data_IF_818205293731
#
_entry.id   IF_818205293731
#
_cell.length_a   1.000
_cell.length_b   1.000
_cell.length_c   1.000
_cell.angle_alpha   90.00
_cell.angle_beta   90.00
_cell.angle_gamma   90.00
#
_symmetry.space_group_name_H-M   'P 1'
#
loop_
_entity.id
_entity.type
_entity.pdbx_description
1 polymer ?
#
# COMPACT_ATOMS: atom_id res chain seq x y z
N UNK A 1 60.77 -15.16 -1.54
CA UNK A 1 59.59 -16.16 -1.56
C UNK A 1 59.00 -16.54 -0.26
N UNK A 2 58.03 -15.81 0.33
CA UNK A 2 57.21 -16.17 1.36
C UNK A 2 56.61 -14.91 2.22
N UNK A 3 54.96 -14.57 1.87
CA UNK A 3 53.96 -13.48 1.98
C UNK A 3 53.44 -13.60 4.18
N UNK A 4 53.03 -12.94 4.34
CA UNK A 4 51.90 -12.04 4.39
C UNK A 4 51.70 -10.73 5.11
N UNK A 5 50.43 -10.29 4.97
CA UNK A 5 49.58 -9.25 5.91
C UNK A 5 50.30 -8.23 6.40
N UNK A 6 50.03 -6.94 6.11
CA UNK A 6 49.33 -5.98 6.96
C UNK A 6 47.86 -5.20 6.50
N UNK A 7 46.93 -5.16 6.61
CA UNK A 7 45.99 -4.30 6.54
C UNK A 7 46.05 -3.33 7.13
N UNK A 8 45.39 -1.97 6.25
CA UNK A 8 44.62 -0.72 7.22
C UNK A 8 44.05 0.20 6.24
N UNK A 9 42.99 0.30 6.59
CA UNK A 9 41.95 1.26 5.99
C UNK A 9 41.55 2.52 4.70
N UNK A 10 41.17 1.80 4.10
CA UNK A 10 40.37 2.63 2.94
C UNK A 10 39.42 3.21 3.84
N UNK A 11 39.65 4.46 4.78
CA UNK A 11 38.46 5.21 4.89
C UNK A 11 37.66 5.96 4.12
N UNK A 12 36.57 5.24 3.11
CA UNK A 12 35.34 5.33 2.31
C UNK A 12 34.45 5.96 3.53
N UNK A 13 33.84 6.90 3.74
CA UNK A 13 32.69 7.06 4.15
C UNK A 13 31.77 6.55 3.61
N UNK A 14 31.06 5.71 3.93
CA UNK A 14 30.09 5.16 3.97
C UNK A 14 28.50 5.64 4.10
N UNK A 15 28.62 6.95 3.51
CA UNK A 15 26.90 7.29 3.58
C UNK A 15 26.08 6.66 3.00
N UNK A 16 26.40 5.33 2.83
CA UNK A 16 24.50 4.84 2.67
C UNK A 16 23.95 4.98 3.20
N UNK A 17 23.28 6.27 3.75
CA UNK A 17 22.17 6.17 3.83
C UNK A 17 21.21 6.10 2.76
N UNK A 18 20.82 4.75 2.41
CA UNK A 18 19.48 4.68 1.38
C UNK A 18 18.67 5.73 1.73
N UNK A 19 18.47 6.17 -0.02
CA UNK A 19 17.37 7.36 0.18
C UNK A 19 16.23 6.61 -0.14
N UNK A 20 15.67 6.33 1.36
CA UNK A 20 14.54 6.32 1.75
C UNK A 20 13.55 7.41 0.62
N UNK A 21 13.18 6.89 -0.12
CA UNK A 21 12.24 7.54 -1.16
C UNK A 21 11.75 8.69 -0.78
N UNK A 22 12.36 9.61 -1.86
CA UNK A 22 11.90 10.92 -1.79
C UNK A 22 10.75 11.12 -2.18
N UNK A 23 9.74 11.95 -1.10
CA UNK A 23 9.04 12.50 -1.82
C UNK A 23 8.98 12.91 -3.74
N UNK A 24 8.12 11.93 -4.64
CA UNK A 24 8.23 12.76 -5.82
C UNK A 24 7.25 14.00 -5.68
N UNK A 25 7.66 14.73 -6.63
CA UNK A 25 6.85 16.22 -6.46
C UNK A 25 5.68 15.68 -7.28
N UNK A 26 4.51 16.09 -7.55
CA UNK A 26 3.25 15.50 -7.82
C UNK A 26 3.51 16.58 -9.30
N UNK A 27 3.27 15.33 -10.24
CA UNK A 27 3.14 15.85 -11.58
C UNK A 27 1.84 16.27 -12.05
N UNK A 28 0.83 15.65 -11.12
CA UNK A 28 -0.66 16.03 -11.06
C UNK A 28 -1.21 15.84 -9.81
N UNK A 29 -2.14 16.96 -9.39
CA UNK A 29 -2.90 17.37 -8.28
C UNK A 29 -3.80 16.00 -8.04
N UNK A 30 -4.32 15.15 -8.80
CA UNK A 30 -5.28 14.35 -8.76
C UNK A 30 -5.04 12.86 -9.33
N UNK A 31 -5.25 11.66 -8.52
CA UNK A 31 -4.90 10.21 -9.53
C UNK A 31 -6.65 9.78 -9.22
N UNK A 32 -7.40 9.75 -10.12
CA UNK A 32 -8.79 8.89 -10.50
C UNK A 32 -8.38 7.18 -10.26
N UNK A 33 -8.78 7.10 -9.39
CA UNK A 33 -9.12 5.55 -9.40
C UNK A 33 -10.32 4.72 -8.97
N UNK A 34 -10.40 3.22 -9.58
CA UNK A 34 -12.09 2.68 -8.95
C UNK A 34 -11.78 1.24 -8.26
N UNK A 35 -12.17 0.93 -7.37
CA UNK A 35 -12.70 0.19 -6.93
C UNK A 35 -13.51 -0.85 -6.85
N UNK A 36 -13.21 -2.42 -7.17
CA UNK A 36 -14.12 -3.28 -7.43
C UNK A 36 -14.38 -3.95 -6.92
N UNK A 37 -15.20 -5.32 -6.61
CA UNK A 37 -15.05 -6.97 -6.11
C UNK A 37 -14.62 -6.13 -4.52
N UNK A 38 -14.97 -5.27 -4.25
CA UNK A 38 -14.82 -4.77 -2.86
C UNK A 38 -16.21 -5.70 -1.57
N UNK A 39 -15.10 -6.54 -0.77
CA UNK A 39 -15.92 -7.60 0.07
C UNK A 39 -15.24 -7.42 1.56
N UNK A 40 -16.29 -6.80 2.33
CA UNK A 40 -15.77 -7.24 3.88
C UNK A 40 -16.79 -8.89 4.66
N UNK A 41 -15.66 -9.11 5.13
CA UNK A 41 -15.71 -10.71 5.86
C UNK A 41 -16.66 -9.93 7.27
N UNK A 42 -17.75 -11.00 6.91
CA UNK A 42 -19.13 -11.17 7.61
C UNK A 42 -18.67 -11.57 9.01
N UNK A 43 -17.51 -12.51 9.52
CA UNK A 43 -17.32 -12.65 10.58
C UNK A 43 -16.42 -12.13 11.40
N UNK A 44 -15.66 -11.22 10.63
CA UNK A 44 -14.47 -10.03 10.86
C UNK A 44 -14.55 -9.04 10.27
N UNK A 45 -15.50 -7.66 10.86
CA UNK A 45 -15.87 -6.77 10.06
C UNK A 45 -14.86 -5.69 9.53
N UNK A 46 -13.23 -5.76 9.83
CA UNK A 46 -11.97 -5.36 9.82
C UNK A 46 -11.60 -5.81 8.77
N UNK A 47 -11.91 -7.36 8.20
CA UNK A 47 -11.03 -7.67 7.05
C UNK A 47 -11.79 -8.07 5.92
N UNK A 48 -10.89 -6.59 4.99
CA UNK A 48 -11.79 -6.33 4.08
C UNK A 48 -10.96 -6.66 2.63
N UNK A 49 -11.60 -6.89 1.38
CA UNK A 49 -10.86 -7.13 -0.06
C UNK A 49 -10.91 -6.08 -1.02
N UNK A 50 -10.25 -5.99 -2.33
CA UNK A 50 -11.23 -5.35 -3.32
C UNK A 50 -9.58 -5.55 -4.23
N UNK A 51 -10.42 -5.09 -5.52
CA UNK A 51 -9.52 -4.39 -6.60
C UNK A 51 -9.44 -3.50 -6.49
N UNK A 52 -7.99 -2.52 -6.93
CA UNK A 52 -7.89 -1.09 -7.03
C UNK A 52 -7.30 -1.04 -8.51
N UNK A 53 -8.08 -0.22 -9.29
CA UNK A 53 -7.79 0.22 -10.80
C UNK A 53 -7.43 2.10 -10.86
N UNK A 54 -6.31 2.38 -11.18
CA UNK A 54 -5.61 3.48 -11.35
C UNK A 54 -5.02 3.34 -13.02
N UNK A 55 -5.25 4.49 -13.69
CA UNK A 55 -4.64 4.10 -15.03
C UNK A 55 -5.24 2.95 -15.62
N UNK A 56 -3.56 2.00 -16.09
CA UNK A 56 -3.48 1.45 -16.74
C UNK A 56 -2.97 -0.35 -15.80
N UNK A 57 -3.35 0.85 -14.90
CA UNK A 57 -2.81 -0.71 -13.69
C UNK A 57 -3.80 -1.29 -12.76
N UNK A 58 -3.54 -2.52 -12.48
CA UNK A 58 -4.58 -3.18 -11.28
C UNK A 58 -3.80 -3.90 -10.74
N UNK A 59 -4.34 -3.97 -9.12
CA UNK A 59 -3.80 -4.39 -7.85
C UNK A 59 -4.88 -4.95 -6.86
N UNK A 60 -4.19 -6.27 -6.44
CA UNK A 60 -5.30 -6.77 -5.35
C UNK A 60 -5.42 -6.54 -3.78
N UNK A 61 -5.87 -6.01 -3.41
CA UNK A 61 -5.53 -5.74 -1.92
C UNK A 61 -6.18 -6.50 -1.42
N UNK A 62 -5.70 -6.99 -0.42
CA UNK A 62 -5.67 -8.26 0.70
C UNK A 62 -6.96 -8.40 0.89
N UNK A 63 -7.75 -10.21 1.40
CA UNK A 63 -6.56 -10.93 1.82
C UNK A 63 -6.68 -12.03 0.18
N UNK A 64 -5.81 -12.28 -0.37
CA UNK A 64 -5.91 -13.35 -1.66
C UNK A 64 -5.73 -15.03 -0.40
N UNK A 65 -6.95 -15.30 -0.28
CA UNK A 65 -7.04 -16.58 0.74
C UNK A 65 -6.01 -17.70 -0.05
N UNK A 66 -5.26 -18.48 1.45
CA UNK A 66 -4.53 -19.65 1.27
C UNK A 66 -3.04 -19.58 1.46
N UNK A 67 -2.36 -19.50 2.70
CA UNK A 67 -1.17 -19.80 3.38
C UNK A 67 -2.15 -21.21 3.68
N UNK A 68 -1.57 -22.36 3.11
CA UNK A 68 -2.48 -23.92 3.88
C UNK A 68 -1.47 -24.03 5.08
N UNK A 69 -0.93 -22.70 5.73
CA UNK A 69 -1.05 -23.21 7.17
C UNK A 69 -1.54 -21.88 8.14
N UNK A 70 -2.64 -22.59 8.59
CA UNK A 70 -3.59 -21.94 9.60
C UNK A 70 -3.27 -20.93 10.31
N UNK A 71 -4.60 -20.38 10.70
CA UNK A 71 -4.92 -19.50 11.91
C UNK A 71 -3.42 -18.41 12.26
N UNK A 72 -4.05 -17.02 11.51
CA UNK A 72 -3.18 -15.56 11.84
C UNK A 72 -3.33 -14.80 10.74
N UNK A 73 -4.30 -14.39 9.94
CA UNK A 73 -4.24 -13.20 9.25
C UNK A 73 -4.83 -12.10 9.98
N UNK A 74 -3.97 -11.33 10.74
CA UNK A 74 -4.45 -10.64 12.10
C UNK A 74 -4.80 -9.70 11.51
N UNK A 75 -5.91 -9.18 11.95
CA UNK A 75 -7.32 -8.73 11.65
C UNK A 75 -7.16 -7.45 10.91
N UNK A 76 -7.46 -7.04 10.00
CA UNK A 76 -7.04 -5.52 9.68
C UNK A 76 -7.33 -4.46 11.02
N UNK A 77 -6.85 -3.52 11.23
CA UNK A 77 -7.00 -2.51 12.33
C UNK A 77 -6.89 -1.06 11.74
N UNK A 78 -7.97 -0.24 11.95
CA UNK A 78 -7.40 0.83 11.79
C UNK A 78 -6.11 1.71 11.80
N UNK A 79 -5.32 1.30 12.45
CA UNK A 79 -4.53 1.75 13.56
C UNK A 79 -3.26 1.01 12.04
N UNK A 80 -3.19 0.42 11.44
CA UNK A 80 -2.12 -0.68 11.02
C UNK A 80 -2.16 0.14 9.14
N UNK A 81 -1.34 0.09 8.51
CA UNK A 81 -1.48 0.40 6.69
C UNK A 81 -0.95 -0.99 6.26
N UNK A 82 -1.52 -1.99 5.35
CA UNK A 82 -1.19 -3.03 4.76
C UNK A 82 -0.79 -2.68 3.41
N UNK A 83 -0.14 -3.83 2.50
CA UNK A 83 0.14 -3.51 1.31
C UNK A 83 -1.05 -4.28 0.27
N UNK A 84 -1.16 -3.81 -0.60
CA UNK A 84 -1.75 -4.37 -2.04
C UNK A 84 -0.36 -5.62 -2.46
N UNK A 85 -1.16 -6.34 -3.50
CA UNK A 85 -0.13 -6.92 -4.24
C UNK A 85 1.27 -6.42 -4.71
N UNK A 86 0.57 -5.38 -5.50
CA UNK A 86 1.63 -4.15 -5.59
C UNK A 86 1.69 -3.69 -4.85
N UNK A 87 3.61 -2.92 -4.18
CA UNK A 87 3.49 -2.78 -3.00
C UNK A 87 3.52 -1.56 -2.87
N UNK A 88 3.53 -0.69 -4.15
CA UNK A 88 3.34 0.93 -4.63
C UNK A 88 2.26 1.09 -3.91
N UNK A 89 1.10 0.48 -3.72
CA UNK A 89 -0.13 0.93 -3.37
C UNK A 89 -0.77 -0.03 -1.54
N UNK A 90 -0.97 1.15 -0.80
CA UNK A 90 -1.42 0.85 0.54
C UNK A 90 -2.48 1.23 1.10
N UNK A 91 -3.02 0.49 2.03
CA UNK A 91 -4.23 0.74 2.56
C UNK A 91 -4.67 0.50 4.48
N UNK A 92 -5.42 1.52 4.45
CA UNK A 92 -6.05 1.13 5.95
C UNK A 92 -7.41 1.08 5.90
N UNK A 93 -8.02 0.21 6.99
CA UNK A 93 -9.43 0.32 7.31
C UNK A 93 -10.01 -0.06 7.96
N UNK A 94 -11.43 0.79 8.23
CA UNK A 94 -12.06 0.75 9.64
C UNK A 94 -13.31 0.11 9.17
N UNK A 95 -13.34 -1.06 9.82
CA UNK A 95 -14.51 -1.54 9.80
C UNK A 95 -16.03 -0.94 10.70
N UNK A 96 -15.35 -0.32 11.36
CA UNK A 96 -16.65 0.43 12.38
C UNK A 96 -17.56 1.38 11.40
N UNK A 97 -16.60 2.09 10.52
CA UNK A 97 -17.32 3.16 10.14
C UNK A 97 -17.48 3.17 8.40
N UNK A 98 -16.70 1.85 8.15
CA UNK A 98 -16.54 1.47 6.46
C UNK A 98 -15.33 2.19 5.74
N UNK A 99 -14.52 3.09 6.55
CA UNK A 99 -13.57 3.96 5.86
C UNK A 99 -13.04 3.22 5.44
N UNK A 100 -12.37 3.14 4.04
CA UNK A 100 -11.01 2.40 3.42
C UNK A 100 -9.94 3.87 3.04
N UNK A 101 -8.92 3.75 3.59
CA UNK A 101 -7.88 4.69 3.63
C UNK A 101 -7.17 4.58 2.30
N UNK A 102 -6.51 4.62 1.17
CA UNK A 102 -5.97 4.61 0.17
C UNK A 102 -4.43 5.23 -0.33
N UNK A 103 -3.12 5.09 -0.36
CA UNK A 103 -2.00 5.81 -0.75
C UNK A 103 -1.76 4.97 -1.73
N UNK A 104 -1.08 5.67 -3.10
CA UNK A 104 -0.68 5.01 -4.20
C UNK A 104 0.66 6.23 -4.46
N UNK A 105 1.73 5.35 -4.78
CA UNK A 105 3.28 6.09 -4.98
C UNK A 105 3.65 5.58 -6.15
N UNK A 106 3.95 6.18 -7.12
CA UNK A 106 3.75 6.20 -8.55
C UNK A 106 5.23 7.06 -8.61
N UNK A 107 5.39 7.04 -10.40
CA UNK A 107 6.43 8.21 -10.80
C UNK A 107 6.20 9.45 -11.13
N UNK A 108 4.77 9.84 -11.01
CA UNK A 108 4.00 11.43 -11.33
C UNK A 108 3.96 11.73 -9.93
N UNK A 109 3.97 10.74 -8.74
CA UNK A 109 3.87 11.41 -7.15
C UNK A 109 3.36 10.55 -6.20
N UNK A 110 3.08 11.26 -4.93
CA UNK A 110 2.15 10.27 -3.84
C UNK A 110 1.15 10.92 -3.77
N UNK A 111 0.04 9.68 -3.89
CA UNK A 111 -1.43 10.43 -3.81
C UNK A 111 -2.14 9.44 -2.75
N UNK A 112 -3.08 10.00 -2.22
CA UNK A 112 -3.63 9.33 -0.82
C UNK A 112 -5.23 9.97 -0.70
N UNK A 113 -5.99 8.93 -0.03
CA UNK A 113 -7.75 9.80 -0.09
C UNK A 113 -8.08 8.28 0.64
N UNK A 114 -9.63 8.60 0.60
CA UNK A 114 -10.28 7.94 1.29
C UNK A 114 -11.91 7.66 0.77
N UNK A 115 -12.37 6.52 0.97
CA UNK A 115 -13.38 6.58 1.03
C UNK A 115 -14.66 5.14 1.91
N UNK A 116 -16.17 5.77 1.39
CA UNK A 116 -16.82 4.69 2.21
C UNK A 116 -16.96 3.57 1.63
N UNK A 117 -16.69 2.50 2.24
CA UNK A 117 -16.97 1.20 1.73
C UNK A 117 -18.55 0.27 2.45
N UNK A 118 -19.45 -0.33 2.29
CA UNK A 118 -20.48 -0.66 2.83
C UNK A 118 -20.71 -2.31 2.22
N UNK A 119 -21.10 -3.48 2.96
CA UNK A 119 -21.51 -4.59 2.44
C UNK A 119 -23.16 -4.55 2.02
N UNK A 120 -23.62 -4.92 1.15
CA UNK A 120 -23.17 -4.82 -0.14
C UNK A 120 -22.23 -3.98 -0.72
N UNK A 121 -21.44 -4.16 -1.10
CA UNK A 121 -20.76 -2.87 -2.15
C UNK A 121 -21.48 -2.60 -3.49
N UNK A 122 -21.28 -0.83 -4.05
CA UNK A 122 -21.76 -1.31 -5.53
C UNK A 122 -20.55 -1.93 -6.25
N UNK A 123 -20.98 -2.22 -7.35
CA UNK A 123 -20.00 -2.88 -8.63
C UNK A 123 -18.98 -2.57 -8.45
N UNK A 124 -18.89 -1.30 -9.16
CA UNK A 124 -18.16 0.22 -8.58
C UNK A 124 -17.91 1.16 -7.84
N UNK A 125 -16.65 1.24 -7.38
CA UNK A 125 -16.23 2.82 -6.29
C UNK A 125 -15.67 3.80 -7.50
N UNK A 126 -16.05 4.56 -8.04
CA UNK A 126 -14.73 5.64 -8.44
C UNK A 126 -14.55 6.66 -7.21
N UNK A 127 -13.57 6.72 -6.85
CA UNK A 127 -12.89 8.43 -5.75
C UNK A 127 -11.42 8.37 -6.90
N UNK A 128 -11.15 9.60 -6.68
CA UNK A 128 -10.54 10.77 -6.69
C UNK A 128 -9.36 10.81 -5.55
N UNK A 129 -8.06 10.41 -5.59
CA UNK A 129 -6.57 10.69 -4.68
C UNK A 129 -6.43 11.69 -4.99
N UNK A 130 -5.75 12.62 -3.70
CA UNK A 130 -5.29 13.88 -3.78
C UNK A 130 -3.53 13.53 -3.70
N UNK A 131 -3.04 14.41 -4.36
CA UNK A 131 -1.53 14.29 -3.83
C UNK A 131 -1.22 15.08 -2.88
N UNK A 132 -0.06 14.13 -2.03
CA UNK A 132 0.35 14.02 -0.77
C UNK A 132 1.55 15.15 -1.05
N UNK A 133 1.77 16.31 -1.27
CA UNK A 133 3.28 16.90 -1.72
C UNK A 133 2.79 17.35 -0.15
N UNK A 134 4.53 17.10 0.49
CA UNK A 134 4.54 17.35 1.84
C UNK A 134 5.17 18.93 1.87
#
# INVERSE_FOLDING_TARGET
MRIPLSLLNLLLPSTLAAPHLKARDCQMNELPISLTDAYIDQNNKNNVSFRLYWEDMETRCPPLNKDPQKKTAKAFTSKNVYECTNPSVTFSYNGDNGQLRIWISNNEGSFGGSVTISNPSSEVISTTLKCQDA
#
